data_IF_510767079225
#
_entry.id   IF_510767079225
#
_cell.length_a   1.000
_cell.length_b   1.000
_cell.length_c   1.000
_cell.angle_alpha   90.00
_cell.angle_beta   90.00
_cell.angle_gamma   90.00
#
_symmetry.space_group_name_H-M   'P 1'
#
loop_
_entity.id
_entity.type
_entity.pdbx_description
1 polymer ?
#
# COMPACT_ATOMS: atom_id res chain seq x y z
N UNK A 1 3.67 -20.32 19.90
CA UNK A 1 4.79 -19.20 19.10
C UNK A 1 5.32 -19.13 20.71
N UNK A 2 6.60 -19.02 20.29
CA UNK A 2 7.48 -18.01 21.06
C UNK A 2 7.25 -16.30 21.50
N UNK A 3 7.21 -16.17 22.38
CA UNK A 3 6.62 -14.77 22.98
C UNK A 3 7.61 -13.34 21.80
N UNK A 4 8.73 -13.66 21.14
CA UNK A 4 9.09 -12.55 20.46
C UNK A 4 8.32 -12.72 18.68
N UNK A 5 8.17 -13.93 18.49
CA UNK A 5 7.49 -13.93 17.25
C UNK A 5 5.51 -13.66 17.48
N UNK A 6 5.07 -13.76 18.78
CA UNK A 6 3.87 -12.78 18.92
C UNK A 6 4.10 -11.17 19.19
N UNK A 7 4.97 -10.84 19.16
CA UNK A 7 5.19 -9.41 19.07
C UNK A 7 5.26 -9.02 17.61
N UNK A 8 6.22 -9.70 17.32
CA UNK A 8 6.50 -10.07 15.57
C UNK A 8 4.81 -9.33 14.72
N UNK A 9 4.12 -10.52 15.36
CA UNK A 9 2.90 -10.30 14.83
C UNK A 9 2.00 -9.27 15.11
N UNK A 10 1.62 -8.79 16.19
CA UNK A 10 1.53 -8.07 16.53
C UNK A 10 1.78 -6.62 16.19
N UNK A 11 3.18 -6.30 15.75
CA UNK A 11 3.15 -5.66 14.95
C UNK A 11 3.09 -5.50 13.69
N UNK A 12 3.14 -6.63 12.94
CA UNK A 12 2.85 -6.77 11.14
C UNK A 12 1.07 -6.11 11.61
N UNK A 13 0.70 -6.86 12.36
CA UNK A 13 -1.10 -6.66 12.34
C UNK A 13 -1.19 -4.64 12.50
N UNK A 14 -1.01 -3.95 13.28
CA UNK A 14 -0.57 -2.80 13.41
C UNK A 14 -0.41 -1.87 12.13
N UNK A 15 0.99 -2.48 11.60
CA UNK A 15 1.71 -2.04 10.56
C UNK A 15 0.76 -2.00 8.97
N UNK A 16 -0.15 -3.02 8.93
CA UNK A 16 -0.60 -3.53 7.68
C UNK A 16 -1.57 -2.54 8.00
N UNK A 17 -2.44 -2.83 9.41
CA UNK A 17 -3.67 -1.84 9.49
C UNK A 17 -2.90 -0.49 9.15
N UNK A 18 -1.99 0.38 9.94
CA UNK A 18 -1.85 1.85 8.92
C UNK A 18 -2.02 1.67 7.63
N UNK A 19 -1.35 0.71 7.16
CA UNK A 19 -0.98 0.89 5.45
C UNK A 19 -2.30 0.85 5.21
N UNK A 20 -3.16 -0.04 5.32
CA UNK A 20 -4.58 -0.45 4.59
C UNK A 20 -5.57 1.08 4.83
N UNK A 21 -5.60 1.66 6.11
CA UNK A 21 -6.29 2.24 6.57
C UNK A 21 -5.94 3.49 5.95
N UNK A 22 -4.83 4.15 5.43
CA UNK A 22 -4.13 4.99 4.83
C UNK A 22 -4.83 4.70 3.49
N UNK A 23 -4.00 3.58 2.78
CA UNK A 23 -5.13 3.59 1.48
C UNK A 23 -6.85 3.74 1.37
N UNK A 24 -7.37 3.28 2.56
CA UNK A 24 -8.75 3.55 2.67
C UNK A 24 -8.85 4.64 2.25
N UNK A 25 -8.28 5.67 3.74
CA UNK A 25 -8.87 7.15 3.52
C UNK A 25 -8.08 7.95 1.83
N UNK A 26 -7.23 7.25 1.40
CA UNK A 26 -6.48 7.88 0.15
C UNK A 26 -8.05 7.51 -0.97
N UNK A 27 -8.51 6.14 -0.78
CA UNK A 27 -9.34 6.10 -1.80
C UNK A 27 -10.69 6.67 -1.72
N UNK A 28 -10.92 6.85 -1.03
CA UNK A 28 -12.82 7.11 -0.20
C UNK A 28 -12.90 8.87 0.05
N UNK A 29 -11.48 9.62 0.44
CA UNK A 29 -11.51 10.63 0.56
C UNK A 29 -10.76 11.55 -0.03
N UNK A 30 -9.25 11.28 -0.38
CA UNK A 30 -8.16 12.26 -1.00
C UNK A 30 -8.68 11.83 -2.52
N UNK A 31 -8.70 10.68 -3.19
CA UNK A 31 -8.52 10.64 -4.66
C UNK A 31 -10.41 11.74 -5.24
N UNK A 32 -11.31 10.96 -4.38
CA UNK A 32 -12.47 11.62 -4.99
C UNK A 32 -12.55 13.43 -4.92
N UNK A 33 -11.37 14.01 -4.06
CA UNK A 33 -11.06 15.69 -4.22
C UNK A 33 -10.13 15.77 -5.37
N UNK A 34 -8.94 14.94 -5.33
CA UNK A 34 -8.36 14.83 -6.50
C UNK A 34 -8.95 14.71 -8.04
N UNK A 35 -9.86 14.00 -8.20
CA UNK A 35 -10.71 14.04 -9.51
C UNK A 35 -11.37 15.16 -10.24
N UNK A 36 -11.72 16.13 -9.08
CA UNK A 36 -13.13 17.15 -9.38
C UNK A 36 -12.01 18.23 -9.54
N UNK A 37 -10.49 17.95 -9.02
CA UNK A 37 -10.09 19.52 -9.24
C UNK A 37 -9.29 19.47 -10.81
N UNK A 38 -8.96 21.21 -11.06
CA UNK A 38 -8.66 21.39 -12.79
C UNK A 38 -7.66 20.95 -12.61
N UNK A 39 -6.62 20.19 -13.93
CA UNK A 39 -5.71 19.65 -13.90
C UNK A 39 -4.35 20.50 -13.13
N UNK A 40 -3.98 21.81 -13.36
CA UNK A 40 -3.09 22.57 -12.85
C UNK A 40 -3.10 21.89 -11.48
N UNK A 41 -4.06 22.38 -10.58
CA UNK A 41 -4.50 22.28 -9.38
C UNK A 41 -4.01 21.14 -8.42
N UNK A 42 -5.10 19.56 -8.82
CA UNK A 42 -4.59 18.10 -9.08
C UNK A 42 -2.91 18.36 -9.06
N UNK A 43 -1.96 18.64 -10.47
CA UNK A 43 -0.90 18.28 -10.35
C UNK A 43 0.25 18.80 -9.28
N UNK A 44 -0.66 19.83 -8.44
CA UNK A 44 0.41 20.60 -7.49
C UNK A 44 -0.01 19.93 -6.15
N UNK A 45 -0.97 20.13 -6.03
CA UNK A 45 -1.93 19.00 -4.83
C UNK A 45 -1.17 17.79 -4.71
N UNK A 46 -0.91 16.76 -5.76
CA UNK A 46 -1.10 15.46 -5.82
C UNK A 46 1.02 15.57 -5.46
N UNK A 47 1.45 16.13 -5.75
CA UNK A 47 3.05 16.69 -5.55
C UNK A 47 3.27 16.88 -4.14
N UNK A 48 2.97 17.31 -3.24
CA UNK A 48 2.38 17.89 -1.88
C UNK A 48 1.98 16.83 -1.38
N UNK A 49 0.91 15.97 -1.83
CA UNK A 49 0.89 14.16 -0.90
C UNK A 49 1.76 13.82 -1.21
N UNK A 50 2.26 13.57 -2.01
CA UNK A 50 3.59 12.18 -2.25
C UNK A 50 5.23 12.92 -1.56
N UNK A 51 5.21 14.23 -0.88
CA UNK A 51 6.29 14.49 -0.06
C UNK A 51 5.97 13.82 1.24
N UNK A 52 4.88 13.99 1.89
CA UNK A 52 4.83 12.91 3.46
C UNK A 52 4.46 11.73 3.27
N UNK A 53 4.18 11.04 1.88
CA UNK A 53 3.60 9.51 2.07
C UNK A 53 5.28 9.05 1.67
N UNK A 54 6.29 9.38 0.68
CA UNK A 54 7.38 9.30 0.30
C UNK A 54 8.52 8.26 1.55
N UNK A 55 8.94 9.04 2.33
CA UNK A 55 9.50 8.62 3.22
C UNK A 55 9.06 7.46 4.34
N UNK A 56 7.78 7.32 4.51
CA UNK A 56 6.94 6.68 5.79
C UNK A 56 6.81 5.53 4.81
N UNK A 57 5.84 5.39 3.99
CA UNK A 57 5.42 4.67 3.52
C UNK A 57 6.26 3.15 3.48
N UNK A 58 7.30 2.91 2.59
CA UNK A 58 7.91 2.12 1.89
C UNK A 58 8.73 1.61 3.41
N UNK A 59 9.19 2.42 4.91
CA UNK A 59 9.78 1.76 5.88
C UNK A 59 8.38 0.70 6.19
N UNK A 60 7.23 1.30 6.48
CA UNK A 60 5.86 0.42 6.92
C UNK A 60 5.50 -0.78 6.50
N UNK A 61 6.14 -0.49 4.91
CA UNK A 61 5.63 -1.68 4.06
C UNK A 61 6.27 -2.38 4.44
N UNK A 62 7.33 -2.59 4.31
CA UNK A 62 9.16 -3.50 4.59
C UNK A 62 8.66 -4.05 5.70
N UNK A 63 8.73 -3.49 6.86
CA UNK A 63 8.23 -3.66 8.55
C UNK A 63 7.34 -4.67 8.33
N UNK A 64 5.95 -4.95 7.58
CA UNK A 64 5.30 -5.80 7.28
C UNK A 64 5.38 -6.54 6.66
N UNK A 65 6.42 -6.84 5.26
CA UNK A 65 6.53 -8.03 4.64
C UNK A 65 7.87 -8.58 5.67
N UNK A 66 8.60 -8.20 5.86
CA UNK A 66 10.04 -8.77 6.73
C UNK A 66 8.98 -9.68 7.91
N UNK A 67 8.46 -8.83 8.62
CA UNK A 67 7.32 -10.05 9.62
C UNK A 67 6.69 -10.85 9.32
N UNK A 68 6.05 -10.74 8.31
CA UNK A 68 5.12 -11.83 7.30
C UNK A 68 6.35 -13.20 6.98
N UNK A 69 7.48 -12.53 6.30
CA UNK A 69 8.68 -13.66 6.25
C UNK A 69 8.56 -14.26 7.09
N UNK A 70 9.10 -13.25 8.40
CA UNK A 70 9.45 -14.25 9.41
C UNK A 70 8.83 -15.05 10.34
N UNK A 71 7.29 -14.81 10.52
CA UNK A 71 6.54 -15.29 10.87
C UNK A 71 6.04 -16.88 9.83
N UNK A 72 6.57 -16.45 8.64
CA UNK A 72 6.33 -18.20 7.71
C UNK A 72 7.38 -18.58 8.29
N UNK A 73 8.37 -18.17 8.24
CA UNK A 73 10.06 -19.58 8.19
C UNK A 73 9.48 -19.74 9.55
N UNK A 74 9.12 -19.24 10.72
CA UNK A 74 8.86 -19.69 12.39
C UNK A 74 7.80 -20.08 12.71
N UNK A 75 7.01 -20.58 11.56
CA UNK A 75 5.25 -20.84 11.78
C UNK A 75 5.39 -22.56 12.62
N UNK A 76 4.78 -22.46 13.67
CA UNK A 76 4.63 -24.36 14.50
C UNK A 76 4.13 -24.97 13.38
N UNK A 77 2.94 -24.29 12.56
CA UNK A 77 2.28 -25.65 11.76
C UNK A 77 2.41 -25.13 10.16
N UNK A 78 2.10 -26.40 9.11
CA UNK A 78 2.27 -25.97 7.64
C UNK A 78 1.24 -24.76 7.14
N UNK A 79 -0.05 -25.11 8.49
CA UNK A 79 -1.00 -24.31 8.02
C UNK A 79 -0.82 -22.34 8.22
N UNK A 80 -0.25 -22.52 9.36
CA UNK A 80 0.21 -20.87 9.70
C UNK A 80 1.15 -20.64 8.45
N UNK A 81 2.19 -21.24 8.44
CA UNK A 81 3.18 -20.72 7.01
C UNK A 81 2.31 -20.78 6.23
N UNK A 82 1.54 -21.62 5.39
CA UNK A 82 0.61 -21.35 4.18
C UNK A 82 0.33 -19.62 4.50
N UNK A 83 -0.58 -19.50 5.50
CA UNK A 83 -1.33 -17.98 5.43
C UNK A 83 -0.40 -16.95 5.44
N UNK A 84 0.70 -16.89 6.42
CA UNK A 84 2.12 -15.96 6.58
C UNK A 84 2.79 -16.42 5.26
N UNK A 85 2.67 -17.13 4.26
CA UNK A 85 3.92 -16.42 2.70
C UNK A 85 2.27 -16.16 1.93
N UNK A 86 1.00 -16.85 2.17
CA UNK A 86 0.39 -15.51 1.26
C UNK A 86 0.10 -14.30 1.90
N UNK A 87 0.16 -14.50 2.97
CA UNK A 87 0.18 -12.90 3.40
C UNK A 87 1.49 -11.67 2.75
N UNK A 88 2.04 -12.52 3.29
CA UNK A 88 3.78 -11.89 2.66
C UNK A 88 3.40 -11.79 1.23
N UNK A 89 3.19 -12.44 0.35
CA UNK A 89 2.59 -12.61 -1.31
C UNK A 89 2.35 -11.19 -1.84
N UNK A 90 0.94 -11.21 -1.06
CA UNK A 90 0.10 -10.37 -1.28
C UNK A 90 0.51 -8.98 -0.92
N UNK A 91 1.33 -8.90 0.54
CA UNK A 91 1.88 -7.38 0.46
C UNK A 91 3.37 -6.94 0.00
N UNK A 92 3.99 -8.04 -0.68
CA UNK A 92 4.92 -7.81 -2.15
C UNK A 92 4.28 -7.40 -3.02
N UNK A 93 2.99 -7.64 -3.37
CA UNK A 93 2.54 -6.99 -4.83
C UNK A 93 1.86 -6.01 -4.25
N UNK A 94 2.11 -5.24 -3.32
CA UNK A 94 1.87 -3.61 -3.05
C UNK A 94 2.38 -2.81 -3.26
N UNK A 95 3.99 -2.90 -3.18
CA UNK A 95 4.67 -1.90 -3.71
C UNK A 95 5.48 -2.27 -5.17
N UNK A 96 4.92 -3.34 -5.81
CA UNK A 96 5.67 -3.62 -7.36
C UNK A 96 4.16 -2.85 -7.83
N UNK A 97 3.01 -3.12 -7.54
CA UNK A 97 1.82 -2.55 -8.52
C UNK A 97 2.53 -1.07 -8.25
N UNK A 98 2.73 -0.13 -7.44
CA UNK A 98 2.84 1.23 -7.13
C UNK A 98 3.93 1.16 -8.29
N UNK A 99 5.37 0.37 -8.01
CA UNK A 99 6.57 0.37 -9.04
C UNK A 99 6.02 0.90 -10.46
N UNK A 100 4.91 -0.76 -10.79
CA UNK A 100 5.29 -0.37 -12.31
C UNK A 100 3.83 -0.28 -12.43
N UNK A 101 2.76 0.56 -11.75
CA UNK A 101 1.23 1.15 -12.31
C UNK A 101 1.82 2.70 -11.93
N UNK A 102 1.36 3.24 -10.79
CA UNK A 102 1.35 4.47 -10.01
C UNK A 102 2.31 4.93 -10.06
N UNK A 103 3.69 4.77 -10.48
CA UNK A 103 5.26 5.36 -10.63
C UNK A 103 5.59 6.20 -11.91
N UNK A 104 5.29 5.21 -12.84
CA UNK A 104 5.16 5.86 -14.14
C UNK A 104 4.12 6.63 -14.35
N UNK A 105 2.68 6.74 -13.81
CA UNK A 105 2.09 8.13 -13.96
C UNK A 105 2.46 8.94 -13.40
N UNK A 106 3.51 9.03 -12.13
CA UNK A 106 3.96 10.39 -10.96
C UNK A 106 5.19 10.92 -12.12
N UNK A 107 5.52 10.19 -13.09
CA UNK A 107 6.40 10.77 -13.92
C UNK A 107 5.83 11.60 -14.65
N UNK A 108 4.31 11.31 -15.13
CA UNK A 108 3.80 12.50 -16.19
C UNK A 108 3.30 13.57 -15.48
N UNK A 109 2.67 13.43 -13.40
CA UNK A 109 2.50 14.31 -12.89
C UNK A 109 3.83 14.84 -12.60
N UNK A 110 4.64 14.76 -12.28
CA UNK A 110 6.15 15.66 -12.21
C UNK A 110 6.90 16.44 -13.31
N UNK A 111 6.76 16.25 -14.70
CA UNK A 111 6.75 16.97 -16.05
C UNK A 111 5.49 17.66 -15.94
N UNK A 112 4.74 17.40 -15.77
CA UNK A 112 3.56 18.61 -16.08
C UNK A 112 3.88 20.09 -14.75
N UNK A 113 3.86 19.20 -13.67
CA UNK A 113 4.47 20.41 -12.47
C UNK A 113 6.15 21.25 -12.84
N UNK A 114 6.55 20.37 -13.41
CA UNK A 114 7.93 21.61 -13.75
C UNK A 114 7.73 22.58 -15.47
N UNK A 115 6.77 22.00 -16.34
CA UNK A 115 6.98 22.61 -17.52
C UNK A 115 5.43 23.29 -17.55
N UNK A 116 4.26 23.19 -16.57
CA UNK A 116 3.32 23.13 -16.96
C UNK A 116 2.43 22.25 -17.30
N UNK A 117 0.93 22.19 -17.21
CA UNK A 117 0.28 20.68 -17.70
C UNK A 117 0.08 21.33 -19.43
N UNK A 118 0.07 20.20 -20.24
CA UNK A 118 0.16 20.40 -21.48
C UNK A 118 -1.40 20.82 -22.26
N UNK A 119 -1.49 21.08 -23.00
CA UNK A 119 -3.02 21.07 -23.50
C UNK A 119 -3.75 19.75 -23.95
N UNK A 120 -3.33 18.95 -24.51
CA UNK A 120 -3.33 17.82 -24.67
C UNK A 120 -2.92 16.62 -23.66
N UNK A 121 -3.31 16.83 -22.31
CA UNK A 121 -3.02 16.58 -20.96
C UNK A 121 -3.62 14.94 -21.04
N UNK A 122 -3.06 13.76 -21.25
CA UNK A 122 -3.41 12.63 -21.16
C UNK A 122 -3.83 12.66 -19.42
N UNK A 123 -4.83 12.46 -19.22
CA UNK A 123 -5.43 12.37 -17.49
C UNK A 123 -5.30 11.06 -17.15
N UNK A 124 -4.39 11.21 -15.92
CA UNK A 124 -3.04 10.10 -15.59
C UNK A 124 -4.49 9.88 -14.20
N UNK A 125 -5.20 10.64 -13.79
CA UNK A 125 -6.21 10.21 -12.32
C UNK A 125 -7.00 8.93 -12.71
N UNK A 126 -7.40 8.06 -13.50
CA UNK A 126 -8.73 7.00 -13.53
C UNK A 126 -7.55 6.07 -13.51
N UNK A 127 -6.33 6.17 -14.32
CA UNK A 127 -5.18 5.02 -14.20
C UNK A 127 -4.59 4.87 -12.63
N UNK A 128 -4.06 6.23 -12.00
CA UNK A 128 -3.76 6.07 -10.38
C UNK A 128 -4.39 5.64 -9.31
N UNK A 129 -5.96 5.65 -10.09
CA UNK A 129 -6.57 5.54 -8.81
C UNK A 129 -7.36 3.87 -8.85
N UNK A 130 -7.29 3.36 -10.74
CA UNK A 130 -6.78 1.59 -10.39
C UNK A 130 -5.72 1.55 -9.59
N UNK A 131 -4.88 1.47 -10.35
CA UNK A 131 -3.57 0.78 -9.32
C UNK A 131 -3.71 1.40 -8.00
N UNK A 132 -4.06 2.12 -7.33
CA UNK A 132 -4.31 2.30 -6.08
C UNK A 132 -4.94 1.52 -5.46
N UNK A 133 -6.65 1.26 -6.04
CA UNK A 133 -7.37 0.50 -5.59
C UNK A 133 -6.69 -1.25 -5.48
N UNK A 134 -6.45 -1.39 -6.80
CA UNK A 134 -5.45 -3.24 -6.65
C UNK A 134 -5.28 -3.58 -5.27
N UNK A 135 -3.94 -2.59 -5.38
CA UNK A 135 -3.07 -2.39 -4.17
C UNK A 135 -3.30 -2.59 -2.80
N UNK A 136 -4.62 -1.43 -2.74
CA UNK A 136 -5.30 -1.69 -1.39
C UNK A 136 -6.38 -3.25 -1.12
N UNK A 137 -7.18 -3.27 -2.24
CA UNK A 137 -7.29 -4.67 -1.82
C UNK A 137 -6.37 -5.38 -1.69
N UNK A 138 -5.20 -5.75 -1.79
CA UNK A 138 -4.09 -6.77 -1.49
C UNK A 138 -3.56 -6.61 -0.24
N UNK A 139 -3.35 -5.20 0.13
CA UNK A 139 -2.92 -4.78 1.76
C UNK A 139 -4.66 -5.21 2.40
N UNK A 140 -5.40 -5.08 2.65
CA UNK A 140 -7.04 -5.20 2.97
C UNK A 140 -7.05 -7.11 3.36
N UNK A 141 -6.47 -7.46 2.13
CA UNK A 141 -6.88 -9.49 2.32
C UNK A 141 -5.73 -9.90 3.33
N UNK A 142 -4.42 -8.72 2.84
CA UNK A 142 -2.64 -9.65 3.75
C UNK A 142 -3.73 -9.50 4.92
N UNK A 143 -3.97 -7.98 5.67
CA UNK A 143 -4.87 -7.74 7.46
C UNK A 143 -5.25 -8.72 7.59
N UNK A 144 -6.21 -9.34 6.73
CA UNK A 144 -7.45 -10.05 6.96
C UNK A 144 -7.01 -11.33 7.65
N UNK A 145 -5.28 -11.86 6.49
CA UNK A 145 -5.13 -12.99 6.58
C UNK A 145 -3.96 -13.07 8.32
N UNK A 146 -3.63 -11.88 8.50
CA UNK A 146 -2.80 -11.66 9.36
C UNK A 146 -3.71 -11.83 10.97
N UNK A 147 -5.16 -11.12 11.00
CA UNK A 147 -5.99 -10.81 11.68
C UNK A 147 -6.45 -12.57 12.46
N UNK A 148 -6.74 -13.03 11.04
CA UNK A 148 -7.50 -14.64 11.13
C UNK A 148 -6.16 -15.57 11.78
N UNK A 149 -4.95 -15.31 11.02
CA UNK A 149 -3.81 -16.30 11.80
C UNK A 149 -3.89 -15.89 13.33
N UNK A 150 -3.95 -14.53 13.72
CA UNK A 150 -3.78 -14.22 15.11
C UNK A 150 -5.50 -14.74 16.05
N UNK A 151 -6.36 -14.86 15.35
CA UNK A 151 -7.89 -15.01 16.68
C UNK A 151 -8.04 -16.34 16.15
N UNK A 152 -7.80 -17.14 15.66
CA UNK A 152 -8.62 -18.61 14.69
C UNK A 152 -7.31 -19.69 14.97
N UNK A 153 -6.37 -19.41 14.85
CA UNK A 153 -5.34 -20.25 14.33
C UNK A 153 -4.47 -20.25 15.59
N UNK A 154 -3.93 -19.55 16.17
CA UNK A 154 -3.47 -19.31 17.23
C UNK A 154 -3.08 -20.70 18.33
#
# INVERSE_FOLDING_TARGET
MPLPLELVHALVIVASGIVTGTFFAVAVSVFPVLMAMPPQQYVQTQRRLGEGYHPVMPVIVSTVLVGDVLLAVFADTGRLRLVYVAAAVLFLAVPLISQYGNLPLNKAIQAADRHGVPEDWADPRPGWRRWHLIRSVFAVVALVLNVLAAAVLA
#
